data_IF_466326496715
#
_entry.id   IF_466326496715
#
_cell.length_a   1.000
_cell.length_b   1.000
_cell.length_c   1.000
_cell.angle_alpha   90.00
_cell.angle_beta   90.00
_cell.angle_gamma   90.00
#
_symmetry.space_group_name_H-M   'P 1'
#
loop_
_entity.id
_entity.type
_entity.pdbx_description
1 polymer ?
#
# COMPACT_ATOMS: atom_id res chain seq x y z
N UNK A 1 -3.44 12.22 -14.24
CA UNK A 1 -4.20 10.62 -13.38
C UNK A 1 -4.90 11.80 -12.20
N UNK A 2 -5.84 11.39 -11.66
CA UNK A 2 -7.00 12.17 -10.64
C UNK A 2 -6.27 11.34 -9.06
N UNK A 3 -6.56 11.67 -8.11
CA UNK A 3 -6.22 11.19 -6.82
C UNK A 3 -7.61 11.87 -6.09
N UNK A 4 -8.23 11.20 -5.45
CA UNK A 4 -9.06 10.86 -4.56
C UNK A 4 -8.37 10.77 -2.88
N UNK A 5 -9.18 11.49 -1.80
CA UNK A 5 -9.46 10.28 -0.14
C UNK A 5 -8.96 9.04 -0.10
N UNK A 6 -9.30 8.36 -1.05
CA UNK A 6 -9.19 7.13 -1.34
C UNK A 6 -7.38 6.62 -1.94
N UNK A 7 -7.15 7.09 -2.78
CA UNK A 7 -5.69 7.33 -2.92
C UNK A 7 -4.67 7.66 -1.75
N UNK A 8 -5.02 8.99 -1.46
CA UNK A 8 -4.17 9.55 0.28
C UNK A 8 -4.26 8.30 1.08
N UNK A 9 -5.71 7.62 1.24
CA UNK A 9 -5.78 6.79 2.14
C UNK A 9 -4.17 5.36 2.11
N UNK A 10 -4.63 4.84 0.54
CA UNK A 10 -3.76 3.87 -0.12
C UNK A 10 -2.37 4.28 0.35
N UNK A 11 -2.05 5.80 -0.43
CA UNK A 11 -0.89 6.09 -0.25
C UNK A 11 -0.22 5.93 1.17
N UNK A 12 -1.12 6.01 2.45
CA UNK A 12 -0.76 6.58 3.46
C UNK A 12 0.24 4.87 4.34
N UNK A 13 -1.05 3.92 3.63
CA UNK A 13 -0.78 2.29 4.24
C UNK A 13 0.42 2.01 3.01
N UNK A 14 0.57 2.49 2.02
CA UNK A 14 1.74 1.61 1.00
C UNK A 14 2.99 2.87 1.56
N UNK A 15 3.29 3.80 2.15
CA UNK A 15 4.36 4.15 2.26
C UNK A 15 4.48 3.94 4.08
N UNK A 16 3.96 3.24 4.49
CA UNK A 16 3.89 2.71 6.22
C UNK A 16 5.59 1.33 5.47
N UNK A 17 5.99 1.70 6.77
CA UNK A 17 7.45 0.89 6.52
C UNK A 17 7.27 -0.94 7.05
N UNK A 18 7.39 -1.71 5.67
CA UNK A 18 7.25 -2.92 6.41
C UNK A 18 8.66 -3.03 7.75
N UNK A 19 8.07 -4.11 8.32
CA UNK A 19 9.43 -5.07 8.78
C UNK A 19 10.35 -5.68 8.10
N UNK A 20 11.32 -4.82 8.00
CA UNK A 20 12.56 -4.91 7.35
C UNK A 20 12.74 -6.96 7.58
N UNK A 21 12.92 -7.84 6.59
CA UNK A 21 13.54 -8.74 6.68
C UNK A 21 15.41 -8.65 6.53
N UNK A 22 15.92 -7.42 6.33
CA UNK A 22 17.13 -7.30 6.48
C UNK A 22 17.41 -5.86 5.35
N UNK A 23 18.84 -5.70 4.96
CA UNK A 23 19.29 -4.35 4.46
C UNK A 23 18.46 -4.42 2.97
N UNK A 24 18.19 -3.32 2.80
CA UNK A 24 17.54 -3.30 1.30
C UNK A 24 18.19 -2.55 0.72
N UNK A 25 19.04 -2.62 -0.54
CA UNK A 25 19.93 -2.40 -1.57
C UNK A 25 19.55 -0.50 -2.28
N UNK A 26 19.74 0.16 -1.71
CA UNK A 26 19.91 1.42 -2.58
C UNK A 26 18.78 1.30 -4.28
N UNK A 27 20.06 0.55 -4.46
CA UNK A 27 19.39 0.68 -6.16
C UNK A 27 18.28 -0.30 -6.33
N UNK A 28 17.62 -1.18 -5.44
CA UNK A 28 16.90 -2.19 -6.10
C UNK A 28 15.20 -1.69 -5.99
N UNK A 29 14.68 -2.20 -6.84
CA UNK A 29 13.27 -1.75 -6.50
C UNK A 29 12.43 -1.42 -5.73
N UNK A 30 12.71 -2.28 -4.32
CA UNK A 30 12.12 -2.04 -3.03
C UNK A 30 12.66 -0.68 -2.19
N UNK A 31 13.64 -0.50 -2.48
CA UNK A 31 13.92 1.05 -2.56
C UNK A 31 13.65 2.04 -2.89
N UNK A 32 13.49 2.14 -4.44
CA UNK A 32 12.75 3.06 -5.29
C UNK A 32 11.41 3.30 -4.87
N UNK A 33 10.75 1.94 -4.65
CA UNK A 33 8.89 1.60 -4.23
C UNK A 33 8.74 2.63 -2.38
N UNK A 34 9.92 2.43 -1.82
CA UNK A 34 9.50 2.58 -0.81
C UNK A 34 10.34 4.10 -0.30
N UNK A 35 10.96 4.92 -1.50
CA UNK A 35 10.77 6.12 -2.02
C UNK A 35 9.73 7.17 -2.23
N UNK A 36 9.28 6.41 -3.50
CA UNK A 36 7.97 6.67 -4.26
C UNK A 36 6.85 6.90 -3.33
N UNK A 37 6.24 5.83 -2.39
CA UNK A 37 5.23 6.13 -2.03
C UNK A 37 5.31 6.63 -0.95
N UNK A 38 7.05 7.04 -0.53
CA UNK A 38 6.64 7.83 0.81
C UNK A 38 7.10 9.40 0.64
N UNK A 39 7.45 9.80 -0.88
CA UNK A 39 6.93 11.27 -2.11
C UNK A 39 5.80 11.44 -2.36
N UNK A 40 4.83 10.56 -2.98
CA UNK A 40 3.66 10.16 -2.87
C UNK A 40 2.85 10.96 -1.71
N UNK A 41 2.79 10.14 -1.12
CA UNK A 41 2.00 10.90 0.81
C UNK A 41 2.63 11.94 0.89
N UNK A 42 3.60 12.56 0.81
CA UNK A 42 3.85 13.74 1.24
C UNK A 42 3.30 15.00 0.35
N UNK A 43 3.27 14.22 -0.61
CA UNK A 43 2.63 15.39 -1.65
C UNK A 43 0.91 15.61 -1.32
N UNK A 44 0.42 14.37 -1.37
CA UNK A 44 -0.87 13.78 -1.45
C UNK A 44 -1.47 14.87 0.12
N UNK A 45 -0.08 14.51 1.05
CA UNK A 45 -1.12 15.45 2.35
C UNK A 45 -0.54 16.64 2.25
N UNK A 46 0.44 17.40 1.81
CA UNK A 46 0.39 18.75 1.31
C UNK A 46 -0.79 19.33 0.73
N UNK A 47 -1.35 18.72 -0.49
CA UNK A 47 -2.20 19.29 -1.55
C UNK A 47 -3.51 19.22 -0.67
N UNK A 48 -3.79 18.13 0.03
CA UNK A 48 -5.06 17.72 0.92
C UNK A 48 -5.38 18.67 2.08
N UNK A 49 -4.13 19.54 2.06
CA UNK A 49 -4.35 19.68 3.52
C UNK A 49 -4.58 19.12 4.59
N UNK A 50 -4.15 17.79 5.16
CA UNK A 50 -4.34 16.99 5.74
C UNK A 50 -3.28 16.81 6.95
N UNK A 51 -3.29 17.02 8.22
CA UNK A 51 -2.68 16.64 9.24
C UNK A 51 -3.54 15.58 10.64
N UNK A 52 -3.08 15.09 10.78
CA UNK A 52 -3.16 14.24 12.19
C UNK A 52 -2.74 14.86 13.96
N UNK A 53 -1.89 15.65 13.57
CA UNK A 53 -0.99 16.05 14.70
C UNK A 53 -1.39 16.83 16.16
N UNK A 54 -2.66 17.47 15.69
CA UNK A 54 -3.91 17.66 17.31
C UNK A 54 -4.55 16.35 17.40
N UNK A 55 -4.80 15.28 16.46
CA UNK A 55 -5.29 13.98 16.82
C UNK A 55 -4.56 12.75 17.59
N UNK A 56 -4.14 12.72 18.56
CA UNK A 56 -3.34 11.74 18.69
C UNK A 56 -4.15 10.31 18.81
N UNK A 57 -5.44 10.16 19.50
CA UNK A 57 -6.10 9.08 19.21
C UNK A 57 -6.45 8.44 17.94
N UNK A 58 -6.52 9.30 16.60
CA UNK A 58 -6.27 9.38 15.67
C UNK A 58 -5.06 8.62 15.27
N UNK A 59 -4.47 9.32 15.24
CA UNK A 59 -2.59 9.05 14.51
C UNK A 59 -2.28 7.60 15.27
N UNK A 60 -2.86 7.44 16.55
CA UNK A 60 -2.27 6.23 16.90
C UNK A 60 -3.36 5.05 16.13
N UNK A 61 -4.64 5.20 16.12
CA UNK A 61 -5.30 4.48 15.25
C UNK A 61 -4.91 3.79 13.70
N UNK A 62 -4.57 5.09 12.82
CA UNK A 62 -4.14 5.29 11.62
C UNK A 62 -3.00 4.00 11.65
N UNK A 63 -2.13 4.33 12.11
CA UNK A 63 -0.84 3.76 12.68
C UNK A 63 -1.11 2.29 12.89
N UNK A 64 -1.67 2.19 14.03
CA UNK A 64 -2.11 0.66 14.39
C UNK A 64 -2.75 -0.15 12.64
N UNK A 65 -3.66 0.34 11.97
CA UNK A 65 -4.19 0.31 10.86
C UNK A 65 -3.35 -0.11 9.78
N UNK A 66 -1.94 0.54 9.27
CA UNK A 66 -0.94 0.58 8.67
C UNK A 66 0.05 -0.63 9.23
N UNK A 67 0.04 -0.67 9.93
CA UNK A 67 0.87 -1.70 10.63
C UNK A 67 0.31 -3.53 10.21
N UNK A 68 -1.36 -3.11 10.53
CA UNK A 68 -1.99 -4.50 10.41
C UNK A 68 -2.14 -4.66 8.83
N UNK A 69 -2.33 -3.33 7.98
CA UNK A 69 -2.41 -4.05 6.51
C UNK A 69 -0.99 -4.76 5.91
N UNK A 70 0.19 -3.82 6.57
CA UNK A 70 1.68 -4.21 5.91
C UNK A 70 2.06 -5.64 6.54
N UNK A 71 1.51 -5.78 7.68
CA UNK A 71 1.86 -7.56 8.14
C UNK A 71 0.86 -8.31 7.80
N UNK A 72 -0.86 -7.94 6.96
CA UNK A 72 -1.48 -9.13 6.34
C UNK A 72 -0.52 -9.37 5.36
N UNK A 73 -0.34 -11.15 5.11
CA UNK A 73 0.31 -12.45 4.26
C UNK A 73 -0.51 -13.12 4.21
N UNK A 74 -0.29 -13.75 3.16
CA UNK A 74 -1.32 -15.20 2.61
C UNK A 74 -0.16 -16.38 2.72
N UNK A 75 -0.53 -17.57 2.58
CA UNK A 75 0.38 -18.77 2.59
C UNK A 75 1.27 -18.64 1.36
N UNK A 76 0.96 -18.32 -0.03
CA UNK A 76 1.71 -18.01 -0.89
C UNK A 76 2.88 -17.05 -0.92
N UNK A 77 2.54 -15.85 -0.58
CA UNK A 77 3.78 -14.38 -0.62
C UNK A 77 5.07 -14.87 -0.42
N UNK A 78 5.68 -14.32 -1.43
CA UNK A 78 6.62 -14.42 -0.85
C UNK A 78 7.52 -15.99 -1.80
N UNK A 79 6.56 -17.05 -2.18
CA UNK A 79 6.53 -18.14 -3.19
C UNK A 79 7.14 -18.14 -4.65
N UNK A 80 8.17 -17.30 -4.58
CA UNK A 80 8.67 -17.61 -6.49
C UNK A 80 8.81 -18.37 -6.75
N UNK A 81 9.27 -19.84 -6.23
CA UNK A 81 9.51 -21.55 -6.96
C UNK A 81 8.58 -22.34 -6.15
N UNK A 82 7.16 -22.43 -6.29
CA UNK A 82 6.40 -23.40 -6.10
C UNK A 82 6.31 -24.46 -6.71
N UNK A 83 7.15 -24.87 -7.81
CA UNK A 83 6.50 -26.21 -9.06
C UNK A 83 6.74 -27.32 -8.00
N UNK A 84 7.40 -27.66 -7.27
CA UNK A 84 7.26 -28.90 -6.48
C UNK A 84 6.29 -29.13 -5.47
N UNK A 85 6.31 -28.20 -4.68
CA UNK A 85 5.25 -27.93 -3.43
C UNK A 85 3.79 -28.66 -4.35
N UNK A 86 3.40 -27.31 -5.44
CA UNK A 86 2.58 -27.84 -6.41
C UNK A 86 1.69 -29.12 -6.81
N UNK A 87 2.77 -29.70 -7.44
CA UNK A 87 2.97 -31.28 -7.94
C UNK A 87 2.80 -32.28 -6.11
N UNK A 88 3.25 -31.38 -5.31
CA UNK A 88 2.98 -32.77 -4.27
C UNK A 88 1.54 -32.05 -3.19
N UNK A 89 0.85 -31.27 -3.94
CA UNK A 89 -0.67 -30.62 -2.98
C UNK A 89 -1.48 -30.59 -4.05
N UNK A 90 -1.04 -31.48 -5.42
CA UNK A 90 -2.30 -31.24 -6.46
C UNK A 90 -3.34 -32.70 -5.94
N UNK A 91 -4.70 -32.62 -6.08
CA UNK A 91 -5.75 -33.24 -5.78
C UNK A 91 -6.17 -32.99 -4.33
N UNK A 92 -5.46 -32.44 -3.34
CA UNK A 92 -5.62 -32.68 -1.99
C UNK A 92 -6.39 -31.56 -1.63
N UNK A 93 -7.12 -30.39 -2.15
CA UNK A 93 -7.70 -29.10 -1.73
C UNK A 93 -6.84 -28.44 -1.55
N UNK A 94 -5.83 -28.12 -1.33
CA UNK A 94 -4.50 -27.37 -0.59
C UNK A 94 -4.65 -26.11 -1.29
N UNK A 95 -4.65 -25.99 -3.00
CA UNK A 95 -4.90 -24.93 -3.76
C UNK A 95 -5.41 -24.35 -3.29
N UNK A 96 -6.83 -24.35 -3.96
CA UNK A 96 -8.33 -24.01 -3.22
C UNK A 96 -8.06 -22.97 -2.15
N UNK A 97 -7.68 -23.91 -1.22
CA UNK A 97 -7.60 -23.24 0.37
C UNK A 97 -6.99 -22.05 0.24
N UNK A 98 -5.46 -21.79 -0.64
CA UNK A 98 -4.38 -21.29 -0.87
C UNK A 98 -5.44 -19.90 -1.66
N UNK A 99 -5.62 -20.58 -2.62
CA UNK A 99 -6.56 -19.18 -3.72
C UNK A 99 -7.85 -18.50 -2.36
N UNK A 100 -8.55 -19.25 -2.01
CA UNK A 100 -9.49 -18.92 -0.80
C UNK A 100 -8.45 -17.66 -0.15
N UNK A 101 -8.06 -18.19 0.72
CA UNK A 101 -7.41 -17.08 1.48
C UNK A 101 -6.45 -15.88 0.56
N UNK A 102 -6.01 -16.29 -0.47
CA UNK A 102 -5.07 -15.09 -1.56
C UNK A 102 -6.35 -13.67 -1.78
N UNK A 103 -7.82 -14.48 -1.91
CA UNK A 103 -8.94 -13.89 -1.93
C UNK A 103 -8.98 -12.63 -0.58
N UNK A 104 -9.13 -13.70 0.43
CA UNK A 104 -9.60 -13.22 1.63
C UNK A 104 -8.76 -11.88 2.04
N UNK A 105 -7.33 -12.17 1.77
CA UNK A 105 -6.23 -11.44 1.95
C UNK A 105 -6.25 -9.92 0.83
N UNK A 106 -6.96 -9.82 -0.01
CA UNK A 106 -7.26 -9.05 -1.25
C UNK A 106 -8.64 -8.24 -0.47
N UNK A 107 -9.58 -8.75 -0.17
CA UNK A 107 -10.74 -8.17 0.58
C UNK A 107 -10.13 -7.73 1.58
N UNK A 108 -9.35 -8.02 2.50
CA UNK A 108 -8.91 -7.51 3.98
C UNK A 108 -7.97 -6.13 3.57
N UNK A 109 -7.17 -6.44 2.64
CA UNK A 109 -6.31 -4.91 1.88
C UNK A 109 -7.08 -4.24 2.01
N UNK A 110 -8.12 -4.46 0.90
CA UNK A 110 -9.19 -3.20 0.39
C UNK A 110 -10.20 -3.19 1.85
N UNK A 111 -10.45 -3.37 2.72
CA UNK A 111 -10.89 -3.20 4.04
C UNK A 111 -10.49 -2.05 4.67
N UNK A 112 -8.77 -2.27 4.74
CA UNK A 112 -7.82 -1.32 5.06
C UNK A 112 -8.11 -0.02 4.57
N UNK A 113 -7.73 -0.30 3.60
CA UNK A 113 -7.66 1.19 2.73
C UNK A 113 -9.57 2.13 3.01
N UNK A 114 -10.67 1.26 3.06
CA UNK A 114 -11.54 1.84 3.75
C UNK A 114 -11.70 2.50 5.08
N UNK A 115 -11.17 1.45 5.61
CA UNK A 115 -10.72 2.15 7.09
C UNK A 115 -9.99 3.04 7.33
N UNK A 116 -9.06 3.79 6.70
CA UNK A 116 -8.31 4.27 6.72
C UNK A 116 -9.09 5.54 5.89
N UNK A 117 -9.16 5.98 4.97
CA UNK A 117 -10.50 6.41 4.23
C UNK A 117 -11.67 7.11 5.42
N UNK A 118 -12.04 6.48 5.75
CA UNK A 118 -13.34 6.74 7.48
C UNK A 118 -12.71 7.43 8.35
N UNK A 119 -11.54 6.89 8.71
CA UNK A 119 -10.67 8.09 9.75
C UNK A 119 -10.33 9.26 9.41
N UNK A 120 -9.69 8.99 8.17
CA UNK A 120 -9.60 10.30 7.43
C UNK A 120 -10.70 11.50 7.27
N UNK A 121 -11.97 10.75 7.12
CA UNK A 121 -13.37 11.49 6.99
C UNK A 121 -13.04 11.87 8.74
N UNK A 122 -12.73 11.23 9.73
CA UNK A 122 -12.84 12.32 10.98
C UNK A 122 -12.20 12.96 11.51
N UNK A 123 -11.14 13.33 10.67
CA UNK A 123 -10.61 14.40 11.22
C UNK A 123 -10.30 15.62 9.76
N UNK A 124 -10.57 15.27 8.46
CA UNK A 124 -11.43 16.27 8.07
C UNK A 124 -12.55 15.66 6.93
N UNK A 125 -14.03 16.60 7.35
CA UNK A 125 -15.07 16.14 6.55
C UNK A 125 -14.56 15.95 4.64
N UNK A 126 -15.22 15.33 3.96
CA UNK A 126 -15.14 15.13 2.28
C UNK A 126 -16.12 16.10 1.77
N UNK A 127 -14.87 16.95 1.01
CA UNK A 127 -16.12 17.79 -0.11
C UNK A 127 -15.73 17.67 -1.56
N UNK A 128 -15.31 16.81 -2.22
CA UNK A 128 -15.02 16.07 -3.00
C UNK A 128 -13.91 16.59 -3.74
N UNK A 129 -13.28 16.83 -2.46
CA UNK A 129 -11.43 17.17 -3.16
C UNK A 129 -10.91 16.31 -3.96
N UNK A 130 -10.37 17.09 -5.11
CA UNK A 130 -9.66 16.43 -6.55
C UNK A 130 -8.08 16.44 -6.52
N UNK A 131 -7.21 15.60 -6.49
CA UNK A 131 -5.82 16.25 -6.30
C UNK A 131 -5.66 15.68 -8.00
N UNK A 132 -4.47 16.57 -8.74
CA UNK A 132 -4.17 15.97 -10.19
C UNK A 132 -2.81 15.71 -10.27
N UNK A 133 -2.63 14.93 -11.08
CA UNK A 133 -0.78 14.65 -11.63
C UNK A 133 -0.27 15.94 -11.42
N UNK A 134 -0.81 17.03 -12.50
CA UNK A 134 0.17 18.00 -12.90
C UNK A 134 0.26 18.90 -11.30
N UNK A 135 -0.52 18.62 -10.47
CA UNK A 135 -0.34 18.93 -9.17
C UNK A 135 0.44 18.68 -7.89
N UNK A 136 0.76 17.66 -8.41
CA UNK A 136 2.07 16.79 -7.45
C UNK A 136 3.59 16.93 -8.82
N UNK A 137 3.25 17.47 -9.75
CA UNK A 137 4.76 17.42 -10.59
C UNK A 137 4.76 19.21 -10.02
N UNK A 138 4.00 20.11 -10.35
CA UNK A 138 3.54 21.54 -9.66
C UNK A 138 4.80 21.52 -8.34
N UNK A 139 4.66 20.59 -7.93
CA UNK A 139 5.21 20.52 -5.67
C UNK A 139 6.28 19.40 -6.05
N UNK A 140 7.04 18.88 -7.10
CA UNK A 140 7.91 18.31 -7.17
C UNK A 140 7.92 16.99 -6.72
N UNK A 141 6.66 16.53 -6.92
CA UNK A 141 6.06 15.07 -6.50
C UNK A 141 6.45 14.22 -8.28
N UNK A 142 6.92 13.31 -8.90
CA UNK A 142 6.96 12.48 -9.53
C UNK A 142 5.79 11.13 -9.16
N UNK A 143 4.59 11.15 -9.76
CA UNK A 143 3.97 10.20 -9.52
C UNK A 143 3.94 8.95 -10.52
N UNK A 144 4.73 8.47 -11.16
CA UNK A 144 5.06 7.32 -12.02
C UNK A 144 5.89 6.09 -10.91
N UNK A 145 4.67 4.99 -11.14
CA UNK A 145 5.35 4.20 -9.86
C UNK A 145 6.89 3.22 -10.98
N UNK A 146 7.59 3.08 -9.73
CA UNK A 146 9.13 2.65 -10.25
C UNK A 146 8.85 1.54 -10.88
N UNK A 147 9.02 0.96 -12.09
CA UNK A 147 9.10 -0.24 -12.68
C UNK A 147 10.82 -0.86 -12.46
N UNK A 148 10.51 -2.30 -12.73
CA UNK A 148 11.78 -3.08 -12.76
C UNK A 148 12.69 -2.97 -14.41
N UNK A 149 12.61 -2.60 -14.95
CA UNK A 149 13.13 -2.79 -16.47
C UNK A 149 13.72 -4.20 -16.65
N UNK A 150 13.75 -5.18 -15.82
CA UNK A 150 14.15 -6.55 -16.20
C UNK A 150 13.36 -7.64 -16.01
N UNK A 151 11.72 -7.05 -15.47
CA UNK A 151 10.84 -7.73 -15.28
C UNK A 151 9.68 -7.96 -16.44
N UNK A 152 9.99 -7.00 -17.68
CA UNK A 152 9.11 -7.06 -18.31
C UNK A 152 8.82 -8.74 -19.79
N UNK A 153 10.22 -9.44 -18.45
CA UNK A 153 10.12 -10.50 -19.88
C UNK A 153 10.11 -11.81 -18.67
N UNK A 154 9.20 -12.36 -18.17
CA UNK A 154 8.83 -13.80 -17.68
C UNK A 154 7.27 -13.62 -17.44
#
# INVERSE_FOLDING_TARGET
>A
MEYTRRDLALAYLKAHDMPESGPTPPESLAARLKTYHKELLRGLRHLFGFSLEGEPALRFFFHSVAHSYRSNTHPLSGMLEGGLLYKRVEGTGTLEVCEELARLHRQSQERHVDLVEMILALAKPDNGEIVTSEQLEAIGVDDEEPTDPDFEWY
#
